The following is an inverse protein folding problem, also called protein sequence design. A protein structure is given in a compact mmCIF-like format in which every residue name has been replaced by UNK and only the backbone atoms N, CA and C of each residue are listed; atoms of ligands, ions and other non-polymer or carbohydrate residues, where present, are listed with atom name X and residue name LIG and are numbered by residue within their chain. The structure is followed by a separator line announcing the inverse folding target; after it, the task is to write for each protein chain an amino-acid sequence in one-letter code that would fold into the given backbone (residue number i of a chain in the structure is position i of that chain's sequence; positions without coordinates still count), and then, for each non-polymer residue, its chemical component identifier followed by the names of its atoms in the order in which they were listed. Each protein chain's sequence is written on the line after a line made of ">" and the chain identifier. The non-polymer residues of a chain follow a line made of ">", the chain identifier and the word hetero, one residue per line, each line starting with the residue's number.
data_IF_981340473399
#
_entry.id   IF_981340473399
#
_cell.length_a   1.000
_cell.length_b   1.000
_cell.length_c   1.000
_cell.angle_alpha   90.00
_cell.angle_beta   90.00
_cell.angle_gamma   90.00
#
_symmetry.space_group_name_H-M   'P 1'
#
loop_
_entity.id
_entity.type
_entity.pdbx_description
1 polymer ?
#
# COMPACT_ATOMS: atom_id res chain seq x y z
N UNK A 1 4.44 19.44 14.65
CA UNK A 1 4.67 18.27 14.70
C UNK A 1 5.59 16.92 14.57
N UNK A 2 5.77 17.12 13.41
CA UNK A 2 6.69 15.86 12.52
C UNK A 2 7.87 15.71 13.53
N UNK A 3 8.47 17.17 13.48
CA UNK A 3 10.17 17.51 14.15
C UNK A 3 9.84 16.80 15.59
N UNK A 4 8.63 17.47 16.55
CA UNK A 4 8.36 16.80 17.57
C UNK A 4 8.25 15.17 17.94
N UNK A 5 7.40 14.49 16.52
CA UNK A 5 7.13 13.46 16.78
C UNK A 5 8.65 12.28 16.72
N UNK A 6 9.60 12.74 15.96
CA UNK A 6 11.16 12.50 15.56
C UNK A 6 11.88 12.41 16.79
N UNK A 7 11.80 13.43 17.59
CA UNK A 7 13.13 14.10 18.70
C UNK A 7 12.23 13.01 19.62
N UNK A 8 11.07 12.49 20.07
CA UNK A 8 10.59 11.57 20.90
C UNK A 8 10.17 10.38 20.55
N UNK A 9 11.28 10.12 19.75
CA UNK A 9 11.68 8.56 18.91
C UNK A 9 10.55 7.79 17.84
N UNK A 10 9.76 8.63 17.78
CA UNK A 10 8.06 8.05 17.19
C UNK A 10 8.53 8.39 15.23
N UNK A 11 7.64 7.81 14.84
CA UNK A 11 7.46 7.46 13.33
C UNK A 11 6.19 8.33 13.03
N UNK A 12 6.22 9.10 11.44
CA UNK A 12 5.06 10.05 11.32
C UNK A 12 5.15 9.87 9.76
N UNK A 13 3.31 9.44 9.50
CA UNK A 13 2.63 9.00 8.03
C UNK A 13 2.02 10.74 7.78
N UNK A 14 2.18 10.67 6.72
CA UNK A 14 1.22 11.75 5.52
C UNK A 14 0.14 10.89 5.30
N UNK A 15 -1.32 11.07 6.05
CA UNK A 15 -2.38 10.30 6.01
C UNK A 15 -2.94 10.68 4.64
N UNK A 16 -3.53 9.59 3.34
CA UNK A 16 -4.01 10.31 3.04
C UNK A 16 -4.20 11.77 2.07
N UNK A 17 -2.98 11.60 1.05
CA UNK A 17 -2.35 13.04 0.93
C UNK A 17 -3.03 13.44 -0.21
N UNK A 18 -3.54 12.60 -1.05
CA UNK A 18 -4.38 13.30 -2.21
C UNK A 18 -6.04 12.64 -2.04
N UNK A 19 -6.59 12.75 -0.55
CA UNK A 19 -7.69 12.51 -0.75
C UNK A 19 -8.30 14.22 -1.34
N UNK A 20 -9.82 13.89 -2.01
CA UNK A 20 -10.48 14.94 -2.25
C UNK A 20 -11.96 15.10 -2.19
N UNK A 21 -11.87 14.48 -0.46
CA UNK A 21 -13.41 14.48 -0.51
C UNK A 21 -14.25 14.18 -1.57
N UNK A 22 -16.39 14.44 -0.97
CA UNK A 22 -17.32 13.65 -1.92
C UNK A 22 -18.42 14.72 -1.77
N UNK A 23 -18.68 15.71 -2.37
CA UNK A 23 -19.41 16.35 -2.16
C UNK A 23 -21.04 15.93 -1.72
N UNK A 24 -21.44 14.96 -2.64
CA UNK A 24 -22.52 14.23 -2.54
C UNK A 24 -22.84 13.82 -0.86
N UNK A 25 -22.13 13.21 -0.09
CA UNK A 25 -22.00 12.58 0.88
C UNK A 25 -21.11 13.90 2.04
N UNK A 26 -20.96 15.35 1.79
CA UNK A 26 -20.15 16.18 2.63
C UNK A 26 -19.06 15.96 3.50
N UNK A 27 -18.68 15.11 2.69
CA UNK A 27 -16.81 14.62 3.16
C UNK A 27 -15.76 15.57 2.56
N UNK A 28 -15.22 16.20 3.61
CA UNK A 28 -14.57 17.32 3.35
C UNK A 28 -13.25 17.20 2.72
N UNK A 29 -12.67 17.97 2.39
CA UNK A 29 -11.06 17.71 1.44
C UNK A 29 -10.10 18.28 2.01
N UNK A 30 -9.17 16.83 2.28
CA UNK A 30 -8.07 16.94 3.05
C UNK A 30 -6.74 16.63 2.70
N UNK A 31 -6.32 17.03 2.29
CA UNK A 31 -5.23 16.75 0.80
C UNK A 31 -4.18 17.40 1.49
N UNK A 32 -2.69 16.63 1.40
CA UNK A 32 -1.57 17.16 1.93
C UNK A 32 -0.88 18.40 1.00
N UNK A 33 -0.42 19.21 1.26
CA UNK A 33 -0.50 20.90 0.67
C UNK A 33 1.54 20.92 -0.12
N UNK A 34 1.62 20.70 1.52
CA UNK A 34 3.28 21.03 1.94
C UNK A 34 3.91 20.09 1.55
N UNK A 35 4.42 19.55 0.36
CA UNK A 35 5.73 18.72 0.17
C UNK A 35 7.52 19.10 0.31
N UNK A 36 7.07 20.35 0.84
CA UNK A 36 8.37 20.98 0.82
C UNK A 36 9.31 20.65 2.63
N UNK A 37 8.21 20.20 3.28
CA UNK A 37 8.33 19.55 4.80
C UNK A 37 9.49 18.20 4.89
N UNK A 38 10.31 18.27 5.17
CA UNK A 38 11.13 16.67 5.75
C UNK A 38 11.14 15.99 7.55
N UNK A 39 11.39 14.97 7.05
CA UNK A 39 11.51 14.16 8.44
C UNK A 39 10.13 12.80 8.88
N UNK A 40 9.05 12.88 7.76
CA UNK A 40 8.29 11.99 8.20
C UNK A 40 8.83 10.44 7.30
N UNK A 41 8.62 9.98 7.89
CA UNK A 41 8.46 7.71 7.25
C UNK A 41 7.78 7.81 6.36
N UNK A 42 6.73 8.03 6.15
CA UNK A 42 6.29 7.40 4.78
C UNK A 42 4.39 8.44 4.57
N UNK A 43 3.72 7.81 4.16
CA UNK A 43 2.76 8.71 3.35
C UNK A 43 1.72 7.32 3.07
N UNK A 44 0.46 7.65 3.06
CA UNK A 44 -0.50 6.53 2.57
C UNK A 44 -0.37 6.53 1.33
N UNK A 45 -0.58 5.42 0.95
CA UNK A 45 -0.58 5.16 -0.65
C UNK A 45 -1.80 4.60 -1.34
N UNK A 46 -2.48 3.93 -0.31
CA UNK A 46 -3.61 3.31 -1.03
C UNK A 46 -4.92 3.55 0.59
N UNK A 47 -5.45 4.54 0.14
CA UNK A 47 -6.89 4.51 1.18
C UNK A 47 -8.20 3.97 0.84
N UNK A 48 -8.68 3.20 1.78
CA UNK A 48 -10.18 2.33 1.59
C UNK A 48 -11.21 3.87 1.13
N UNK A 49 -11.41 4.12 2.18
CA UNK A 49 -12.05 5.58 2.22
C UNK A 49 -12.40 6.41 0.80
N UNK A 50 -11.12 6.96 0.59
CA UNK A 50 -10.90 7.62 -0.43
C UNK A 50 -10.77 6.62 -1.70
N UNK A 51 -10.80 5.60 -1.96
CA UNK A 51 -10.93 4.79 -2.96
C UNK A 51 -12.02 4.31 -3.40
N UNK A 52 -12.52 4.37 -1.92
CA UNK A 52 -14.59 3.85 -2.06
C UNK A 52 -14.85 4.77 -2.82
N UNK A 53 -15.04 6.24 -1.89
CA UNK A 53 -15.57 7.39 -2.07
C UNK A 53 -15.32 7.89 -3.46
N UNK A 54 -14.49 7.75 -4.39
CA UNK A 54 -14.88 7.80 -5.99
C UNK A 54 -15.44 7.34 -6.60
N UNK A 55 -16.33 6.06 -6.07
CA UNK A 55 -17.66 5.26 -6.67
C UNK A 55 -18.57 6.20 -6.67
N UNK A 56 -18.63 6.91 -5.60
CA UNK A 56 -20.01 7.61 -4.79
C UNK A 56 -20.46 8.25 -5.63
N UNK A 57 -21.35 8.59 -6.77
CA UNK A 57 -21.85 9.72 -7.84
C UNK A 57 -23.15 10.08 -7.86
N UNK A 58 -24.38 9.16 -7.09
CA UNK A 58 -25.25 9.19 -6.74
C UNK A 58 -26.17 7.76 -5.72
N UNK A 59 -26.99 7.79 -5.64
CA UNK A 59 -27.80 7.02 -4.64
C UNK A 59 -27.81 5.19 -5.11
N UNK A 60 -27.73 5.31 -6.07
CA UNK A 60 -27.26 3.54 -6.71
C UNK A 60 -26.17 3.50 -6.88
N UNK A 61 -25.36 4.27 -7.00
CA UNK A 61 -23.58 4.10 -6.90
C UNK A 61 -23.40 4.12 -5.42
N UNK A 62 -24.06 4.69 -4.56
CA UNK A 62 -24.21 4.28 -2.82
C UNK A 62 -24.61 3.41 -2.51
N UNK A 63 -25.52 2.81 -2.77
CA UNK A 63 -26.27 1.59 -2.72
C UNK A 63 -24.94 0.32 -3.33
N UNK A 64 -24.82 0.71 -4.51
CA UNK A 64 -23.87 -0.56 -5.18
C UNK A 64 -22.63 -0.49 -4.40
N UNK A 65 -21.80 0.74 -3.91
CA UNK A 65 -20.72 0.61 -2.99
C UNK A 65 -20.75 0.33 -1.41
N UNK A 66 -21.63 0.44 -0.99
CA UNK A 66 -22.31 0.04 0.07
C UNK A 66 -22.25 -1.62 0.24
N UNK A 67 -23.24 -2.40 -0.48
CA UNK A 67 -23.45 -3.86 -0.77
C UNK A 67 -21.93 -4.83 -1.33
N UNK A 68 -21.28 -4.02 -2.64
CA UNK A 68 -20.28 -4.05 -2.53
C UNK A 68 -19.12 -3.68 -3.13
N UNK A 69 -18.28 -3.15 -1.63
CA UNK A 69 -17.31 -2.38 -0.99
C UNK A 69 -16.19 -2.78 -2.25
N UNK A 70 -15.84 -3.99 -2.04
CA UNK A 70 -14.70 -4.61 -2.51
C UNK A 70 -14.25 -4.61 -4.42
N UNK A 71 -15.73 -4.59 -4.74
CA UNK A 71 -16.13 -4.97 -6.24
C UNK A 71 -15.68 -3.51 -7.06
N UNK A 72 -15.86 -2.15 -6.27
CA UNK A 72 -15.67 -0.80 -6.81
C UNK A 72 -14.46 0.19 -6.49
N UNK A 73 -13.55 -0.58 -5.75
CA UNK A 73 -12.32 -0.30 -5.54
C UNK A 73 -11.25 -0.17 -6.94
N UNK A 74 -10.36 1.04 -7.13
CA UNK A 74 -9.54 1.02 -8.08
C UNK A 74 -8.29 0.85 -7.66
N UNK A 75 -7.56 1.18 -6.50
CA UNK A 75 -6.11 0.73 -6.07
C UNK A 75 -6.36 1.86 -5.47
N UNK A 76 -4.31 2.45 -5.01
CA UNK A 76 -3.83 4.05 -4.91
C UNK A 76 -3.90 4.44 -6.24
N UNK A 77 -4.13 5.79 -6.16
CA UNK A 77 -3.98 6.89 -6.84
C UNK A 77 -2.94 7.25 -7.83
N UNK A 78 -3.06 6.87 -9.09
CA UNK A 78 -2.04 7.43 -10.36
C UNK A 78 -1.36 8.30 -9.52
N UNK A 79 -1.59 9.70 -9.03
CA UNK A 79 -1.12 10.76 -8.60
C UNK A 79 -0.81 10.51 -7.44
N UNK A 80 -0.76 9.53 -6.50
CA UNK A 80 -0.55 9.18 -5.10
C UNK A 80 0.74 8.39 -5.41
N UNK A 81 0.79 7.86 -6.43
CA UNK A 81 1.86 6.37 -6.55
C UNK A 81 3.14 7.40 -7.42
N UNK A 82 2.96 7.95 -8.57
CA UNK A 82 3.89 9.40 -9.46
C UNK A 82 4.56 10.01 -7.91
N UNK A 83 4.02 11.08 -7.18
CA UNK A 83 4.35 11.15 -6.66
C UNK A 83 5.13 10.57 -5.43
N UNK A 84 4.96 9.47 -4.96
CA UNK A 84 5.37 8.39 -3.64
C UNK A 84 7.02 7.96 -4.62
N UNK A 85 6.90 7.52 -6.25
CA UNK A 85 7.98 7.31 -6.96
C UNK A 85 8.65 8.30 -7.46
N UNK A 86 8.30 9.87 -7.37
CA UNK A 86 9.21 10.90 -7.57
C UNK A 86 10.06 10.78 -5.93
N UNK A 87 9.32 10.88 -4.87
CA UNK A 87 9.63 11.19 -3.40
C UNK A 87 10.92 10.07 -3.29
N UNK A 88 11.03 9.11 -3.60
CA UNK A 88 11.72 7.71 -3.75
C UNK A 88 12.87 7.75 -4.51
N UNK A 89 13.04 8.67 -5.71
CA UNK A 89 14.54 8.52 -6.17
C UNK A 89 15.36 9.53 -5.27
N UNK A 90 15.19 9.91 -4.15
CA UNK A 90 16.28 10.72 -3.58
C UNK A 90 16.63 10.00 -2.13
N UNK A 91 15.02 9.63 -1.59
CA UNK A 91 14.75 9.65 0.01
C UNK A 91 14.02 7.78 0.23
N UNK A 92 13.82 7.86 1.21
CA UNK A 92 13.35 6.04 1.23
C UNK A 92 11.52 6.35 1.92
N UNK A 93 11.13 7.04 1.28
CA UNK A 93 9.84 7.42 1.79
C UNK A 93 8.46 5.89 2.22
N UNK A 94 8.38 5.59 3.12
CA UNK A 94 7.71 3.91 3.23
C UNK A 94 6.07 4.54 2.69
N UNK A 95 5.51 3.34 1.87
CA UNK A 95 4.12 3.66 1.37
C UNK A 95 3.31 2.83 2.46
N UNK A 96 2.46 3.01 2.61
CA UNK A 96 1.36 2.11 3.57
C UNK A 96 -0.25 2.28 3.10
N UNK A 97 -0.85 1.04 3.20
CA UNK A 97 -2.24 1.08 2.99
C UNK A 97 -2.94 1.34 4.64
N UNK A 98 -3.82 1.94 4.55
CA UNK A 98 -5.28 3.11 5.32
C UNK A 98 -6.79 2.58 5.19
N UNK A 99 -7.52 2.20 6.16
CA UNK A 99 -8.54 2.45 6.38
C UNK A 99 -9.30 3.59 6.22
N UNK A 100 -8.57 4.46 6.90
CA UNK A 100 -9.67 5.93 7.21
C UNK A 100 -11.19 5.72 7.80
N UNK A 101 -11.46 4.64 8.38
CA UNK A 101 -12.79 4.32 8.55
C UNK A 101 -13.29 4.85 9.94
N UNK A 102 -13.97 5.12 10.13
CA UNK A 102 -15.45 6.13 11.01
C UNK A 102 -16.61 5.56 11.68
N UNK A 103 -16.69 4.21 10.94
CA UNK A 103 -18.05 3.78 11.22
C UNK A 103 -19.10 4.24 11.50
N UNK A 104 -19.22 5.70 10.58
CA UNK A 104 -20.41 6.77 10.16
C UNK A 104 -21.70 6.09 10.56
N UNK A 105 -22.91 6.74 11.30
CA UNK A 105 -23.87 5.88 11.56
C UNK A 105 -24.72 6.91 10.41
N UNK A 106 -25.24 6.09 9.29
CA UNK A 106 -26.55 7.30 8.11
C UNK A 106 -27.49 6.96 8.22
N UNK A 107 -28.34 7.48 7.99
CA UNK A 107 -29.77 7.65 8.06
C UNK A 107 -30.44 7.33 6.54
N UNK A 108 -30.86 6.21 5.31
CA UNK A 108 -31.61 6.33 4.57
C UNK A 108 -33.17 5.80 4.95
N UNK A 109 -33.54 6.62 4.41
CA UNK A 109 -35.56 6.51 4.12
C UNK A 109 -35.84 6.22 5.81
N UNK A 110 -35.35 6.76 6.96
CA UNK A 110 -35.63 6.40 8.31
C UNK A 110 -35.03 5.48 8.40
N UNK A 111 -34.51 4.72 7.85
CA UNK A 111 -33.50 3.22 8.64
C UNK A 111 -32.55 3.82 8.70
N UNK A 112 -31.89 3.33 10.34
CA UNK A 112 -30.37 3.86 10.07
C UNK A 112 -29.47 2.73 10.28
N UNK A 113 -28.05 2.70 9.92
CA UNK A 113 -27.55 1.63 9.32
C UNK A 113 -25.59 2.32 9.77
N UNK A 114 -24.92 1.39 10.36
CA UNK A 114 -23.60 1.84 10.14
C UNK A 114 -23.17 1.72 8.90
N UNK A 115 -21.87 2.86 8.08
CA UNK A 115 -21.21 2.59 7.26
C UNK A 115 -19.92 1.59 7.52
N UNK A 116 -19.65 1.02 7.09
CA UNK A 116 -18.53 0.43 7.30
C UNK A 116 -18.73 -0.07 8.72
N UNK A 117 -18.73 -0.87 9.71
CA UNK A 117 -18.94 -1.51 10.76
C UNK A 117 -17.14 -1.55 11.14
N UNK A 118 -16.33 -1.55 11.81
CA UNK A 118 -15.26 -2.20 11.82
C UNK A 118 -14.73 -3.58 11.12
N UNK A 119 -15.64 -4.45 11.99
CA UNK A 119 -15.64 -5.99 11.81
C UNK A 119 -15.80 -6.08 9.87
N UNK A 120 -16.12 -5.06 9.30
CA UNK A 120 -16.88 -5.00 8.18
C UNK A 120 -15.06 -4.75 7.19
N UNK A 121 -14.79 -3.30 7.93
CA UNK A 121 -13.80 -2.67 7.04
C UNK A 121 -12.42 -3.18 6.94
N UNK A 122 -12.05 -3.51 8.44
CA UNK A 122 -10.73 -4.46 8.42
C UNK A 122 -11.03 -5.71 7.47
N UNK A 123 -11.71 -6.11 6.88
CA UNK A 123 -11.78 -7.25 5.37
C UNK A 123 -11.10 -6.42 3.95
N UNK A 124 -11.25 -5.24 4.27
CA UNK A 124 -10.50 -4.45 2.89
C UNK A 124 -8.71 -4.56 2.72
N UNK A 125 -8.56 -3.26 3.06
CA UNK A 125 -6.51 -2.73 3.18
C UNK A 125 -6.08 -3.04 4.35
N UNK A 126 -5.34 -3.81 4.42
CA UNK A 126 -4.27 -3.97 5.11
C UNK A 126 -2.96 -3.97 5.02
N UNK A 127 -1.87 -3.31 5.86
CA UNK A 127 -0.49 -2.80 6.10
C UNK A 127 0.09 -4.42 6.48
N UNK A 128 0.96 -4.93 5.59
CA UNK A 128 1.65 -6.60 5.95
C UNK A 128 2.87 -5.60 6.34
N UNK A 129 3.26 -6.33 7.38
CA UNK A 129 4.69 -6.21 8.02
C UNK A 129 5.44 -7.72 7.97
N UNK A 130 6.40 -7.34 7.45
CA UNK A 130 8.13 -8.05 7.25
C UNK A 130 8.86 -8.20 8.45
N UNK A 131 8.77 -9.12 9.79
CA UNK A 131 9.34 -9.26 10.90
C UNK A 131 10.58 -10.24 10.56
N UNK A 132 11.84 -10.07 11.25
CA UNK A 132 13.16 -10.56 10.93
C UNK A 132 12.94 -12.34 12.01
N UNK A 133 12.00 -11.87 12.79
CA UNK A 133 11.85 -13.11 13.51
C UNK A 133 10.27 -12.89 13.91
N UNK A 134 9.67 -14.20 13.99
CA UNK A 134 8.37 -14.22 14.91
C UNK A 134 8.06 -14.04 15.74
N UNK A 135 7.21 -12.75 16.09
CA UNK A 135 6.36 -12.16 17.00
C UNK A 135 6.48 -13.16 18.23
N UNK A 136 7.25 -12.70 19.41
CA UNK A 136 7.14 -13.29 20.79
C UNK A 136 6.11 -13.08 22.07
N UNK A 137 4.96 -12.56 21.52
CA UNK A 137 3.94 -12.12 22.25
C UNK A 137 4.92 -11.21 23.93
N UNK A 138 5.48 -10.45 23.53
CA UNK A 138 5.48 -9.95 24.59
C UNK A 138 5.70 -8.30 23.76
N UNK A 139 4.58 -7.66 24.79
CA UNK A 139 4.03 -6.17 24.19
C UNK A 139 5.44 -5.43 23.64
N UNK A 140 6.61 -5.16 24.79
CA UNK A 140 7.46 -4.54 24.50
C UNK A 140 8.18 -4.70 22.92
N UNK A 141 9.02 -6.05 23.23
CA UNK A 141 9.84 -6.59 22.01
C UNK A 141 9.00 -6.73 20.69
N UNK A 142 7.63 -6.89 20.68
CA UNK A 142 6.71 -7.32 19.52
C UNK A 142 6.20 -5.48 19.25
N UNK A 143 6.58 -4.58 20.14
CA UNK A 143 5.74 -3.10 19.80
C UNK A 143 7.59 -3.02 18.51
N UNK A 144 8.77 -3.19 19.51
CA UNK A 144 9.94 -2.59 18.15
C UNK A 144 9.97 -3.13 17.54
N UNK A 145 9.78 -4.41 16.78
CA UNK A 145 9.43 -5.32 15.83
C UNK A 145 8.75 -4.52 14.99
N UNK A 146 7.47 -4.62 15.61
CA UNK A 146 6.61 -3.88 14.21
C UNK A 146 7.12 -2.53 13.44
N UNK A 147 7.28 -1.74 14.94
CA UNK A 147 8.00 -0.35 14.58
C UNK A 147 9.07 -0.15 13.60
N UNK A 148 9.78 -1.07 13.96
CA UNK A 148 11.58 -1.35 13.08
C UNK A 148 11.14 -1.59 11.42
N UNK A 149 9.97 -2.66 11.71
CA UNK A 149 9.63 -3.24 10.37
C UNK A 149 9.07 -2.11 9.38
N UNK A 150 8.17 -1.31 9.80
CA UNK A 150 7.44 -0.24 9.55
C UNK A 150 8.43 0.74 9.25
N UNK A 151 8.98 1.20 10.04
CA UNK A 151 10.08 2.47 9.85
C UNK A 151 10.90 2.12 9.09
N UNK A 152 11.64 1.17 8.36
CA UNK A 152 12.62 0.42 7.75
C UNK A 152 11.66 0.10 6.32
N UNK A 153 10.18 -0.03 6.03
CA UNK A 153 9.30 0.04 5.17
C UNK A 153 9.49 -1.77 4.64
N UNK A 154 9.78 -2.65 5.52
CA UNK A 154 9.39 -3.98 5.18
C UNK A 154 8.12 -4.13 5.12
N UNK A 155 7.60 -3.66 4.58
CA UNK A 155 6.07 -3.71 4.39
C UNK A 155 5.05 -3.36 2.71
N UNK A 156 4.01 -4.04 3.02
CA UNK A 156 3.21 -3.63 1.69
C UNK A 156 1.87 -3.87 1.84
N UNK A 157 0.94 -3.11 0.95
CA UNK A 157 -0.15 -2.68 1.16
C UNK A 157 -1.06 -4.14 0.02
N UNK A 158 -2.21 -4.13 1.06
CA UNK A 158 -3.26 -5.51 0.11
C UNK A 158 -4.70 -5.33 0.19
N UNK A 159 -5.55 -5.50 -0.64
CA UNK A 159 -7.02 -5.70 -0.67
C UNK A 159 -7.18 -7.47 -0.13
N UNK A 160 -7.34 -7.67 1.06
CA UNK A 160 -7.62 -8.94 1.13
C UNK A 160 -9.04 -9.41 1.03
N UNK A 161 -9.91 -8.89 0.38
CA UNK A 161 -10.89 -9.07 0.39
C UNK A 161 -11.38 -10.41 -0.71
N UNK A 162 -10.43 -10.28 -1.87
CA UNK A 162 -10.48 -11.73 -2.74
C UNK A 162 -9.63 -12.99 -2.25
N UNK A 163 -8.52 -12.35 -2.01
CA UNK A 163 -7.30 -13.14 -1.62
C UNK A 163 -6.78 -12.96 -0.43
N UNK A 164 -6.06 -13.30 0.28
CA UNK A 164 -5.69 -13.47 1.02
C UNK A 164 -3.95 -13.53 0.71
N UNK A 165 -3.18 -11.80 0.74
CA UNK A 165 -1.91 -11.81 0.25
C UNK A 165 -0.36 -12.32 1.10
N UNK A 166 -1.30 -13.06 2.30
CA UNK A 166 0.14 -13.83 3.22
C UNK A 166 0.62 -14.60 2.09
N UNK A 167 2.31 -14.65 2.04
CA UNK A 167 3.15 -15.65 1.12
C UNK A 167 3.65 -14.64 0.55
N UNK A 168 3.22 -13.53 -0.24
CA UNK A 168 3.88 -12.39 -1.00
C UNK A 168 5.39 -12.71 -0.71
N UNK A 169 6.14 -12.15 -1.64
CA UNK A 169 7.75 -11.89 -1.62
C UNK A 169 8.25 -11.46 -2.75
N UNK A 170 9.10 -10.52 -2.44
CA UNK A 170 9.68 -9.90 -3.51
C UNK A 170 11.61 -9.46 -2.83
N UNK A 171 11.94 -10.54 -3.72
CA UNK A 171 13.54 -10.41 -3.48
C UNK A 171 14.08 -9.75 -4.64
N UNK A 172 15.55 -9.26 -4.05
CA UNK A 172 16.59 -8.90 -5.63
C UNK A 172 17.27 -9.57 -4.57
N UNK A 173 18.37 -10.60 -5.49
CA UNK A 173 19.39 -11.22 -5.16
C UNK A 173 20.72 -11.39 -6.03
N UNK A 174 21.72 -11.17 -5.63
CA UNK A 174 23.25 -12.31 -6.54
C UNK A 174 22.97 -13.05 -5.84
N UNK A 175 25.21 -13.50 -6.13
CA UNK A 175 24.93 -14.99 -5.62
C UNK A 175 25.81 -14.67 -4.39
N UNK A 176 25.95 -13.12 -3.61
CA UNK A 176 26.47 -12.88 -2.40
C UNK A 176 25.25 -12.45 -1.46
N UNK A 177 24.30 -11.68 -1.98
CA UNK A 177 23.67 -10.83 -1.25
C UNK A 177 21.93 -10.60 -1.68
N UNK A 178 21.18 -10.77 -0.53
CA UNK A 178 19.62 -10.63 -0.97
C UNK A 178 19.49 -9.37 -0.41
N UNK A 179 18.00 -8.40 -0.89
CA UNK A 179 17.38 -7.64 -0.30
C UNK A 179 15.80 -7.86 -0.46
N UNK A 180 15.27 -7.40 0.35
CA UNK A 180 13.74 -7.24 0.20
C UNK A 180 12.91 -5.86 0.44
N UNK A 181 11.90 -6.05 0.22
CA UNK A 181 11.44 -4.49 0.67
C UNK A 181 11.62 -3.62 1.53
N UNK A 182 12.07 -2.34 1.19
CA UNK A 182 13.09 -1.45 2.56
C UNK A 182 14.28 -1.54 2.16
N UNK A 183 14.77 -2.28 2.03
CA UNK A 183 16.12 -3.07 1.78
C UNK A 183 17.06 -2.14 0.79
N UNK A 184 18.17 -1.99 0.66
CA UNK A 184 19.07 -1.44 -0.32
C UNK A 184 20.00 -2.08 -1.06
N UNK A 185 20.13 -2.50 -2.08
CA UNK A 185 20.63 -3.25 -2.85
C UNK A 185 21.85 -2.49 -3.80
N UNK A 186 23.34 -2.76 -3.68
CA UNK A 186 24.12 -2.28 -4.53
C UNK A 186 24.33 -3.34 -5.82
N UNK A 187 24.23 -2.75 -6.95
CA UNK A 187 24.14 -3.19 -8.00
C UNK A 187 25.37 -3.48 -8.42
N UNK A 188 26.37 -5.12 -8.73
CA UNK A 188 27.12 -5.12 -8.85
C UNK A 188 27.56 -6.19 -10.20
N UNK A 189 27.38 -5.41 -11.32
CA UNK A 189 26.94 -6.50 -12.69
C UNK A 189 25.04 -6.75 -13.08
N UNK A 190 24.45 -8.22 -12.30
CA UNK A 190 23.38 -8.42 -12.53
C UNK A 190 22.66 -9.17 -11.46
N UNK A 191 22.00 -9.28 -11.46
CA UNK A 191 20.67 -9.61 -10.02
C UNK A 191 19.65 -10.29 -10.51
N UNK A 192 19.07 -11.07 -9.84
CA UNK A 192 18.06 -11.18 -9.59
C UNK A 192 17.20 -10.93 -8.81
N UNK A 193 15.41 -10.21 -9.88
CA UNK A 193 14.48 -9.96 -9.04
C UNK A 193 13.21 -11.10 -9.37
N UNK A 194 13.06 -11.64 -7.63
CA UNK A 194 12.10 -12.42 -8.00
C UNK A 194 10.63 -12.12 -7.57
N UNK A 195 9.79 -12.07 -7.51
CA UNK A 195 8.05 -12.23 -7.06
C UNK A 195 7.55 -13.50 -6.98
N UNK A 196 6.69 -13.82 -5.91
CA UNK A 196 6.21 -14.73 -5.87
C UNK A 196 4.78 -14.49 -5.06
N UNK A 197 3.62 -14.90 -5.64
CA UNK A 197 2.23 -14.41 -5.08
C UNK A 197 1.49 -15.44 -4.87
N UNK A 198 0.94 -15.29 -3.66
CA UNK A 198 0.08 -16.87 -3.15
C UNK A 198 -1.11 -17.01 -3.71
N UNK A 199 -1.69 -16.44 -5.25
CA UNK A 199 -2.53 -16.78 -5.97
C UNK A 199 -2.43 -16.29 -7.46
N UNK A 200 -2.50 -16.97 -8.67
CA UNK A 200 -2.22 -16.49 -10.07
C UNK A 200 -2.96 -15.29 -10.23
N UNK A 201 -2.30 -14.15 -10.86
CA UNK A 201 -2.18 -12.61 -10.87
C UNK A 201 -1.86 -12.38 -12.29
N UNK A 202 -1.91 -10.85 -12.32
CA UNK A 202 -1.24 -10.07 -12.87
C UNK A 202 0.20 -9.13 -12.43
N UNK A 203 1.36 -9.81 -12.24
CA UNK A 203 1.67 -8.97 -11.53
C UNK A 203 3.18 -7.70 -12.51
N UNK A 204 3.29 -6.29 -11.61
CA UNK A 204 3.73 -5.70 -12.69
C UNK A 204 5.28 -5.54 -11.77
N UNK A 205 6.38 -5.11 -12.83
CA UNK A 205 7.42 -4.72 -11.69
C UNK A 205 7.71 -3.12 -12.33
N UNK A 206 7.56 -2.36 -11.25
CA UNK A 206 7.46 -0.82 -11.81
C UNK A 206 9.10 0.12 -11.41
N UNK A 207 9.78 0.38 -12.08
CA UNK A 207 11.43 0.90 -12.16
C UNK A 207 11.20 2.61 -12.09
N UNK A 208 11.56 3.01 -10.76
CA UNK A 208 11.40 4.54 -10.89
C UNK A 208 10.21 5.24 -11.85
N UNK A 209 8.91 4.49 -11.19
CA UNK A 209 7.59 4.69 -11.89
C UNK A 209 7.20 4.87 -13.14
N UNK A 210 8.28 3.76 -13.68
CA UNK A 210 8.27 3.36 -15.13
C UNK A 210 7.56 2.11 -15.27
N UNK A 211 6.43 1.61 -16.04
CA UNK A 211 6.41 -0.21 -15.84
C UNK A 211 7.83 -1.04 -16.27
N UNK A 212 8.56 -2.05 -15.71
CA UNK A 212 9.97 -2.42 -16.10
C UNK A 212 9.33 -3.72 -17.15
N UNK A 213 8.36 -4.62 -16.29
CA UNK A 213 7.80 -5.72 -17.29
C UNK A 213 7.08 -6.32 -16.47
N UNK A 214 5.92 -7.10 -17.10
CA UNK A 214 4.75 -7.78 -16.08
C UNK A 214 4.50 -9.13 -16.98
N UNK A 215 4.20 -9.94 -16.24
CA UNK A 215 3.25 -10.99 -16.33
C UNK A 215 2.36 -11.65 -15.69
N UNK A 216 1.85 -12.83 -16.30
CA UNK A 216 0.85 -13.38 -15.53
C UNK A 216 1.34 -14.88 -14.86
N UNK A 217 1.28 -14.81 -13.73
CA UNK A 217 1.51 -16.61 -13.06
C UNK A 217 1.52 -16.14 -11.52
N UNK A 218 2.21 -17.21 -10.87
CA UNK A 218 2.38 -17.16 -9.10
C UNK A 218 3.62 -16.70 -9.03
N UNK A 219 4.98 -17.13 -10.05
CA UNK A 219 6.15 -16.74 -10.09
C UNK A 219 6.74 -16.10 -10.78
N UNK A 220 7.71 -15.07 -11.32
CA UNK A 220 8.04 -14.28 -11.79
C UNK A 220 9.53 -13.84 -11.73
N UNK A 221 10.15 -13.84 -12.49
CA UNK A 221 11.75 -13.65 -12.57
C UNK A 221 12.46 -12.90 -13.52
N UNK A 222 13.39 -11.69 -13.32
CA UNK A 222 13.62 -11.13 -14.22
C UNK A 222 15.40 -10.54 -14.22
N UNK A 223 16.22 -10.68 -14.68
CA UNK A 223 17.52 -10.64 -14.39
C UNK A 223 17.60 -9.07 -14.76
N UNK A 224 17.86 -8.08 -13.67
CA UNK A 224 18.06 -6.96 -13.58
C UNK A 224 19.55 -6.68 -13.88
N UNK A 225 19.95 -5.12 -14.37
CA UNK A 225 21.28 -4.89 -14.82
C UNK A 225 20.77 -3.35 -14.41
N UNK A 226 20.28 -2.40 -14.36
CA UNK A 226 20.05 -1.04 -14.12
C UNK A 226 19.89 -0.91 -12.86
N UNK A 227 20.25 0.08 -12.15
CA UNK A 227 19.87 1.24 -10.75
C UNK A 227 18.61 1.24 -11.03
N UNK A 228 18.04 1.73 -9.86
CA UNK A 228 16.42 2.34 -9.79
C UNK A 228 16.11 1.34 -8.29
N UNK A 229 14.77 2.17 -8.50
CA UNK A 229 13.86 1.86 -7.32
C UNK A 229 12.78 1.24 -8.17
N UNK A 230 12.98 -0.35 -7.39
CA UNK A 230 12.11 -1.29 -7.85
C UNK A 230 10.82 -1.14 -6.68
N UNK A 231 9.74 -2.09 -7.45
CA UNK A 231 8.22 -1.91 -6.82
C UNK A 231 7.44 -3.25 -7.58
N UNK A 232 6.77 -3.61 -7.23
CA UNK A 232 5.80 -4.63 -7.76
C UNK A 232 4.39 -3.92 -7.33
N UNK A 233 3.75 -4.52 -8.43
CA UNK A 233 2.25 -3.92 -8.45
C UNK A 233 1.43 -5.91 -8.61
N UNK A 234 0.43 -6.18 -8.14
CA UNK A 234 -0.13 -7.19 -8.39
C UNK A 234 -1.63 -7.07 -8.35
N UNK A 235 -2.18 -7.51 -9.24
CA UNK A 235 -3.77 -7.25 -9.68
C UNK A 235 -4.31 -8.80 -9.66
N UNK A 236 -4.82 -9.00 -9.29
CA UNK A 236 -6.26 -10.34 -8.92
C UNK A 236 -7.03 -10.71 -10.02
N UNK A 237 -7.10 -11.43 -10.78
CA UNK A 237 -8.18 -11.98 -11.89
C UNK A 237 -9.42 -12.88 -11.31
N UNK A 238 -10.53 -11.88 -11.02
CA UNK A 238 -11.65 -12.15 -10.56
C UNK A 238 -12.86 -11.61 -11.20
N UNK A 239 -13.85 -12.35 -11.47
CA UNK A 239 -15.00 -12.35 -12.41
C UNK A 239 -14.78 -11.74 -13.78
N UNK A 240 -13.16 -12.56 -14.35
CA UNK A 240 -13.07 -11.75 -15.43
C UNK A 240 -12.19 -10.44 -15.55
N UNK A 241 -12.18 -9.85 -14.67
CA UNK A 241 -11.58 -8.59 -14.50
C UNK A 241 -10.22 -8.72 -13.18
N UNK A 242 -9.27 -7.87 -14.14
CA UNK A 242 -7.93 -7.70 -12.81
C UNK A 242 -8.66 -6.80 -11.89
N UNK A 243 -8.71 -7.08 -10.68
CA UNK A 243 -8.57 -5.95 -9.89
C UNK A 243 -7.31 -5.66 -8.68
N UNK A 244 -7.22 -4.63 -8.57
CA UNK A 244 -5.84 -4.16 -7.70
C UNK A 244 -5.46 -5.18 -6.25
N UNK A 245 -4.75 -5.65 -5.79
CA UNK A 245 -4.23 -6.68 -4.71
C UNK A 245 -3.10 -6.38 -4.14
N UNK A 246 -1.95 -6.08 -4.59
CA UNK A 246 -0.98 -5.93 -3.66
C UNK A 246 -0.15 -4.72 -4.28
N UNK A 247 0.68 -4.10 -3.29
CA UNK A 247 1.17 -2.98 -3.90
C UNK A 247 2.91 -2.89 -2.55
N UNK A 248 3.68 -2.88 -3.19
CA UNK A 248 4.91 -3.07 -2.19
C UNK A 248 5.01 -2.18 -1.97
N UNK A 249 6.52 -2.02 -0.61
CA UNK A 249 7.53 -0.81 -0.62
C UNK A 249 8.79 -1.35 -1.34
N UNK A 250 9.35 -0.33 -1.82
CA UNK A 250 10.36 -0.69 -2.61
C UNK A 250 11.53 -0.90 -2.12
N UNK A 251 12.28 -2.12 -2.81
CA UNK A 251 14.05 -2.43 -2.91
C UNK A 251 14.39 -1.23 -3.27
N UNK A 252 15.34 -0.28 -2.86
CA UNK A 252 16.12 0.64 -3.37
C UNK A 252 17.55 0.18 -4.02
N UNK A 253 17.63 -0.50 -5.31
CA UNK A 253 18.77 -0.81 -6.04
C UNK A 253 19.45 0.44 -6.78
N UNK A 254 21.08 0.32 -5.64
CA UNK A 254 21.96 1.17 -6.31
C UNK A 254 23.40 1.16 -6.72
#
# INVERSE_FOLDING_TARGET
>A
YIDTVREQGGIGFISHPDHQGTEMFHVKHFPWLDWTVSGYTGIGIWDFMTDWQFFLRGYLSGLIGYLFPAYVLRGPKRVTLDRWDSLNRNSRVVGIGELDNHDSFEKVLGMGFSVFPFSRAFKFIRTHLLTESPLVQDNGKDQEALLSALKGGRAYAALEYFCEAKGFSFIIADSIKEATMGDEFLLDGNALLRVEIPEKGKICVVRDGVPFGDAVGRVKEYEIRKKGVYRIEVYLKHLGKYRPWIFSNPVYVR
#
